data_IF_334308481188
#
_entry.id   IF_334308481188
#
_cell.length_a   1.000
_cell.length_b   1.000
_cell.length_c   1.000
_cell.angle_alpha   90.00
_cell.angle_beta   90.00
_cell.angle_gamma   90.00
#
_symmetry.space_group_name_H-M   'P 1'
#
loop_
_entity.id
_entity.type
_entity.pdbx_description
1 polymer ?
#
# COMPACT_ATOMS: atom_id res chain seq x y z
N UNK A 1 17.31 -11.14 -2.56
CA UNK A 1 15.24 -11.08 -3.06
C UNK A 1 14.90 -10.63 -1.14
N UNK A 2 14.37 -8.88 -1.26
CA UNK A 2 13.55 -8.55 0.29
C UNK A 2 12.60 -9.36 0.41
N UNK A 3 12.53 -10.23 1.24
CA UNK A 3 10.79 -10.75 1.70
C UNK A 3 9.68 -9.63 1.21
N UNK A 4 8.74 -9.88 0.39
CA UNK A 4 7.56 -8.44 0.70
C UNK A 4 6.60 -9.13 1.90
N UNK A 5 6.71 -8.09 2.76
CA UNK A 5 6.60 -8.04 3.86
C UNK A 5 4.77 -8.15 3.98
N UNK A 6 4.49 -7.59 3.22
CA UNK A 6 3.21 -7.09 3.00
C UNK A 6 1.98 -7.59 1.99
N UNK A 7 2.92 -7.86 1.13
CA UNK A 7 2.06 -7.63 -0.29
C UNK A 7 2.53 -9.34 -1.14
N UNK A 8 2.06 -10.51 -0.80
CA UNK A 8 1.90 -11.54 -1.36
C UNK A 8 0.69 -11.67 -2.94
N UNK A 9 0.61 -12.85 -2.85
CA UNK A 9 -0.26 -13.70 -4.33
C UNK A 9 -1.40 -12.83 -4.56
N UNK A 10 -2.75 -12.39 -3.18
CA UNK A 10 -3.61 -11.72 -3.17
C UNK A 10 -3.88 -10.61 -2.40
N UNK A 11 -2.44 -10.00 -2.21
CA UNK A 11 -1.95 -8.47 -2.04
C UNK A 11 -1.87 -8.58 -0.28
N UNK A 12 -2.59 -7.80 0.48
CA UNK A 12 -2.42 -7.34 1.93
C UNK A 12 -3.45 -8.01 2.54
N UNK A 13 -3.32 -9.08 3.73
CA UNK A 13 -3.97 -9.64 4.47
C UNK A 13 -3.35 -9.82 5.65
N UNK A 14 -4.53 -9.66 6.86
CA UNK A 14 -4.52 -9.79 8.09
C UNK A 14 -6.09 -9.98 8.48
N UNK A 15 -6.15 -9.94 9.87
CA UNK A 15 -7.34 -9.60 10.75
C UNK A 15 -7.84 -8.13 10.76
N UNK A 16 -9.37 -8.08 10.40
CA UNK A 16 -9.86 -6.80 10.57
C UNK A 16 -9.81 -6.28 12.10
N UNK A 17 -9.60 -4.83 11.88
CA UNK A 17 -8.93 -4.22 13.04
C UNK A 17 -7.65 -4.63 13.47
N UNK A 18 -6.64 -5.48 13.16
CA UNK A 18 -5.56 -5.67 13.46
C UNK A 18 -4.36 -5.25 12.38
N UNK A 19 -3.05 -5.87 12.83
CA UNK A 19 -2.04 -4.48 12.73
C UNK A 19 -2.01 -4.20 10.67
N UNK A 20 -2.41 -5.25 10.02
CA UNK A 20 -2.75 -4.65 8.55
C UNK A 20 -4.03 -4.46 7.84
N UNK A 21 -4.83 -4.84 8.64
CA UNK A 21 -5.95 -4.67 8.13
C UNK A 21 -7.01 -3.42 9.04
N UNK A 22 -6.69 -2.55 9.05
CA UNK A 22 -7.02 -1.01 9.48
C UNK A 22 -6.52 0.16 9.15
N UNK A 23 -8.05 1.00 9.11
CA UNK A 23 -7.69 2.43 8.74
C UNK A 23 -6.60 3.41 8.71
N UNK A 24 -5.39 2.94 9.63
CA UNK A 24 -3.96 3.67 9.66
C UNK A 24 -3.37 3.24 8.65
N UNK A 25 -3.51 1.91 8.31
CA UNK A 25 -2.71 1.07 7.12
C UNK A 25 -3.10 1.39 5.77
N UNK A 26 -4.78 1.50 6.20
CA UNK A 26 -5.18 1.90 4.36
C UNK A 26 -4.64 3.19 4.41
N UNK A 27 -4.99 4.33 5.38
CA UNK A 27 -4.11 5.64 5.10
C UNK A 27 -2.59 5.86 4.32
N UNK A 28 -1.96 4.91 4.79
CA UNK A 28 -0.64 5.20 4.94
C UNK A 28 0.31 5.06 3.30
N UNK A 29 -0.54 3.63 3.24
CA UNK A 29 -0.58 3.06 1.84
C UNK A 29 -0.91 3.41 0.76
N UNK A 30 -2.56 4.28 1.13
CA UNK A 30 -2.75 4.76 0.00
C UNK A 30 -1.74 6.30 -0.36
N UNK A 31 -1.18 6.88 0.75
CA UNK A 31 -0.14 7.93 0.54
C UNK A 31 0.82 7.26 -0.21
N UNK A 32 1.33 6.08 0.68
CA UNK A 32 2.60 5.99 -0.63
C UNK A 32 2.42 5.51 -1.74
N UNK A 33 1.13 4.86 -2.23
CA UNK A 33 0.69 4.98 -3.96
C UNK A 33 0.85 5.85 -4.24
N UNK A 34 -0.01 7.16 -3.82
CA UNK A 34 -0.38 8.29 -4.39
C UNK A 34 0.96 8.97 -4.81
N UNK A 35 2.04 8.88 -4.36
CA UNK A 35 3.49 9.31 -4.21
C UNK A 35 4.42 8.98 -5.58
N UNK A 36 4.01 7.58 -5.01
CA UNK A 36 4.68 6.71 -6.59
C UNK A 36 4.06 6.82 -7.59
N UNK A 37 2.70 6.52 -7.81
CA UNK A 37 1.65 7.23 -8.87
C UNK A 37 1.81 8.50 -9.66
N UNK A 38 2.21 9.81 -8.83
CA UNK A 38 2.14 11.03 -9.47
C UNK A 38 3.66 11.30 -9.56
N UNK A 39 4.77 9.99 -9.33
CA UNK A 39 5.89 10.24 -10.18
C UNK A 39 6.26 9.80 -11.08
N UNK A 40 5.27 8.30 -11.46
CA UNK A 40 5.36 7.94 -12.55
C UNK A 40 4.63 7.95 -14.01
N UNK A 41 3.13 9.37 -13.52
CA UNK A 41 2.78 9.89 -14.70
C UNK A 41 2.75 11.24 -14.53
N UNK A 42 3.90 11.92 -14.93
CA UNK A 42 4.16 13.50 -14.82
C UNK A 42 3.71 14.24 -15.79
N UNK A 43 2.67 13.49 -16.95
CA UNK A 43 2.32 14.01 -18.44
C UNK A 43 0.23 14.38 -17.98
N UNK A 44 0.01 14.03 -16.43
CA UNK A 44 -1.17 14.45 -16.13
C UNK A 44 -1.53 15.90 -15.76
N UNK A 45 -0.53 16.46 -15.72
CA UNK A 45 -0.93 17.61 -14.51
C UNK A 45 -0.87 19.34 -16.13
#
# INVERSE_FOLDING_TARGET
>A
MSQRKYFGTDGVRGEVGGATINAEFALRLGYAAGRVLSTQNPERG
#
